data_IF_183880097560
#
_entry.id   IF_183880097560
#
_cell.length_a   1.000
_cell.length_b   1.000
_cell.length_c   1.000
_cell.angle_alpha   90.00
_cell.angle_beta   90.00
_cell.angle_gamma   90.00
#
_symmetry.space_group_name_H-M   'P 1'
#
loop_
_entity.id
_entity.type
_entity.pdbx_description
1 polymer ?
#
# COMPACT_ATOMS: atom_id res chain seq x y z
N UNK A 1 -18.34 9.80 -24.77
CA UNK A 1 -17.71 9.30 -26.02
C UNK A 1 -17.33 9.83 -27.13
N UNK A 2 -16.64 10.14 -27.99
CA UNK A 2 -16.43 10.63 -29.43
C UNK A 2 -16.30 9.61 -30.38
N UNK A 3 -17.29 9.56 -31.22
CA UNK A 3 -17.38 8.49 -32.50
C UNK A 3 -16.19 8.14 -32.83
N UNK A 4 -16.14 7.04 -32.71
CA UNK A 4 -14.84 6.17 -33.25
C UNK A 4 -14.77 5.75 -34.50
N UNK A 5 -14.04 6.62 -35.53
CA UNK A 5 -14.03 6.66 -37.20
C UNK A 5 -13.13 5.61 -37.75
N UNK A 6 -11.99 5.00 -36.92
CA UNK A 6 -11.21 4.59 -37.35
C UNK A 6 -11.55 3.37 -38.30
N UNK A 7 -12.44 2.42 -38.51
CA UNK A 7 -12.35 0.91 -38.89
C UNK A 7 -13.29 1.55 -40.07
N UNK A 8 -14.50 2.60 -40.19
CA UNK A 8 -15.11 3.16 -40.99
C UNK A 8 -14.55 3.01 -42.22
N UNK A 9 -15.62 2.40 -43.57
CA UNK A 9 -14.92 2.70 -44.84
C UNK A 9 -16.51 2.94 -45.63
N UNK A 10 -16.27 3.64 -46.72
CA UNK A 10 -17.40 3.63 -47.98
C UNK A 10 -16.84 3.72 -49.30
N UNK A 11 -17.97 3.50 -50.25
CA UNK A 11 -17.23 3.56 -51.24
C UNK A 11 -17.93 4.85 -52.30
N UNK A 12 -17.25 5.38 -53.03
CA UNK A 12 -17.49 6.12 -54.18
C UNK A 12 -17.80 5.33 -55.50
N UNK A 13 -18.91 5.50 -55.81
CA UNK A 13 -19.19 4.92 -57.58
C UNK A 13 -19.46 6.19 -58.44
N UNK A 14 -18.22 6.14 -59.65
CA UNK A 14 -18.34 7.42 -60.23
C UNK A 14 -19.32 6.73 -61.65
N UNK A 15 -19.48 8.09 -62.79
CA UNK A 15 -20.15 7.80 -63.81
C UNK A 15 -19.79 7.28 -64.91
N UNK A 16 -18.45 6.57 -64.69
CA UNK A 16 -17.92 5.70 -65.68
C UNK A 16 -17.79 3.78 -64.93
N UNK A 17 -18.81 4.01 -63.97
CA UNK A 17 -18.51 2.45 -63.47
C UNK A 17 -17.37 2.46 -62.51
N UNK A 18 -16.32 3.05 -62.24
CA UNK A 18 -15.47 2.85 -61.39
C UNK A 18 -15.57 3.17 -59.97
N UNK A 19 -14.99 2.33 -58.82
CA UNK A 19 -15.72 2.92 -57.83
C UNK A 19 -14.35 2.92 -56.90
N UNK A 20 -14.05 3.83 -55.73
CA UNK A 20 -13.04 3.86 -55.07
C UNK A 20 -13.52 3.64 -53.50
N UNK A 21 -12.51 3.04 -52.50
CA UNK A 21 -12.81 2.70 -51.43
C UNK A 21 -12.15 3.74 -50.17
N UNK A 22 -12.65 4.53 -49.88
CA UNK A 22 -12.43 5.45 -48.64
C UNK A 22 -12.64 5.25 -47.40
N UNK A 23 -11.60 5.41 -46.37
CA UNK A 23 -12.12 5.57 -44.94
C UNK A 23 -12.42 6.88 -44.31
N UNK A 24 -13.71 6.77 -43.23
CA UNK A 24 -14.05 7.65 -42.57
C UNK A 24 -12.96 8.72 -42.16
N UNK A 25 -11.95 8.20 -41.74
CA UNK A 25 -11.05 9.54 -41.95
C UNK A 25 -10.03 9.49 -42.67
N UNK A 26 -10.33 9.50 -44.14
CA UNK A 26 -9.79 10.66 -44.96
C UNK A 26 -9.92 12.15 -45.29
N UNK A 27 -8.89 12.49 -46.14
CA UNK A 27 -9.12 13.95 -46.01
C UNK A 27 -10.36 14.44 -46.74
N UNK A 28 -10.83 15.29 -46.22
CA UNK A 28 -12.11 15.99 -47.30
C UNK A 28 -13.60 14.93 -46.63
N UNK A 29 -13.38 13.81 -45.48
CA UNK A 29 -14.75 13.11 -44.93
C UNK A 29 -14.79 14.15 -44.09
N UNK A 30 -16.58 14.45 -44.38
CA UNK A 30 -17.16 14.80 -42.51
C UNK A 30 -18.11 14.29 -42.47
N UNK A 31 -18.34 13.79 -40.82
CA UNK A 31 -19.47 13.01 -40.49
C UNK A 31 -20.64 14.04 -39.47
N UNK A 32 -21.81 13.94 -39.68
CA UNK A 32 -22.26 15.00 -38.74
C UNK A 32 -23.79 14.62 -38.18
N UNK A 33 -24.25 14.87 -37.46
CA UNK A 33 -25.63 14.03 -36.57
C UNK A 33 -25.23 13.18 -35.22
N UNK A 34 -23.93 12.81 -35.18
CA UNK A 34 -24.05 12.26 -33.35
C UNK A 34 -23.56 12.92 -32.95
N UNK A 35 -24.93 12.90 -31.76
CA UNK A 35 -24.84 13.04 -29.75
C UNK A 35 -24.58 12.08 -29.17
N UNK A 36 -23.90 12.22 -28.39
CA UNK A 36 -23.04 11.14 -27.75
C UNK A 36 -23.85 11.05 -26.30
N UNK A 37 -24.69 11.78 -25.96
CA UNK A 37 -25.82 12.10 -25.15
C UNK A 37 -26.93 10.73 -25.28
N UNK A 38 -27.25 10.53 -26.56
CA UNK A 38 -28.36 9.83 -26.67
C UNK A 38 -27.91 8.28 -27.40
N UNK A 39 -28.23 7.29 -27.01
CA UNK A 39 -28.69 6.08 -26.95
C UNK A 39 -29.48 5.68 -27.83
N UNK A 40 -29.57 4.20 -28.49
CA UNK A 40 -30.12 3.73 -29.65
C UNK A 40 -29.53 4.18 -30.97
N UNK A 41 -30.21 3.92 -32.15
CA UNK A 41 -30.28 4.28 -33.21
C UNK A 41 -30.07 6.08 -33.68
N UNK A 42 -29.31 6.40 -34.72
CA UNK A 42 -28.67 7.13 -34.67
C UNK A 42 -28.41 7.56 -36.27
N UNK A 43 -28.54 8.44 -36.90
CA UNK A 43 -28.72 8.67 -38.41
C UNK A 43 -27.60 9.75 -38.60
N UNK A 44 -26.90 9.18 -39.23
CA UNK A 44 -25.45 10.60 -39.56
C UNK A 44 -25.58 10.37 -41.03
N UNK A 45 -24.86 12.26 -41.00
CA UNK A 45 -24.44 12.28 -42.50
C UNK A 45 -23.21 12.26 -42.94
N UNK A 46 -22.83 11.34 -43.90
CA UNK A 46 -21.36 11.72 -44.25
C UNK A 46 -21.25 12.57 -45.67
N UNK A 47 -20.20 13.34 -45.47
CA UNK A 47 -20.32 14.28 -46.37
C UNK A 47 -18.62 14.41 -47.32
N UNK A 48 -18.95 13.74 -48.68
CA UNK A 48 -17.79 13.95 -49.31
C UNK A 48 -17.95 14.03 -50.51
N UNK A 49 -16.79 15.23 -51.17
CA UNK A 49 -16.75 15.65 -52.49
C UNK A 49 -18.25 16.09 -53.18
N UNK A 50 -19.26 17.30 -52.14
CA UNK A 50 -20.32 17.56 -52.43
C UNK A 50 -21.19 16.74 -52.50
N UNK A 51 -21.36 15.80 -52.71
CA UNK A 51 -22.05 14.04 -52.07
C UNK A 51 -22.72 13.95 -50.75
N UNK A 52 -23.34 14.07 -49.93
CA UNK A 52 -24.39 13.46 -48.94
C UNK A 52 -24.58 12.33 -49.10
N UNK A 53 -24.30 11.71 -47.58
CA UNK A 53 -24.89 9.67 -47.75
C UNK A 53 -25.51 9.79 -46.31
N UNK A 54 -26.83 9.59 -45.71
CA UNK A 54 -27.33 8.90 -44.76
C UNK A 54 -26.83 7.89 -44.43
N UNK A 55 -26.44 6.93 -43.18
CA UNK A 55 -25.92 6.19 -42.56
C UNK A 55 -26.64 5.75 -41.06
N UNK A 56 -26.95 4.64 -40.72
CA UNK A 56 -27.24 4.94 -38.95
C UNK A 56 -26.42 4.07 -38.52
N UNK A 57 -26.15 4.55 -37.29
CA UNK A 57 -25.44 3.63 -35.71
C UNK A 57 -26.24 3.05 -34.72
N UNK A 58 -25.76 2.34 -34.07
CA UNK A 58 -26.00 2.23 -32.97
C UNK A 58 -25.50 2.48 -32.19
N UNK A 59 -25.72 3.07 -31.01
CA UNK A 59 -25.20 3.81 -29.95
C UNK A 59 -26.21 2.86 -28.60
N UNK A 60 -24.78 1.84 -27.94
CA UNK A 60 -25.09 0.94 -26.95
C UNK A 60 -25.09 2.18 -25.64
N UNK A 61 -25.86 1.94 -24.85
CA UNK A 61 -25.86 1.97 -23.08
C UNK A 61 -24.38 1.85 -22.52
N UNK A 62 -23.40 2.98 -22.20
CA UNK A 62 -22.69 2.78 -21.74
C UNK A 62 -23.00 1.32 -20.26
N UNK A 63 -22.79 -0.16 -20.33
CA UNK A 63 -22.77 -1.10 -19.02
C UNK A 63 -22.56 -0.14 -17.80
N UNK A 64 -23.53 -0.56 -17.27
CA UNK A 64 -23.76 -0.24 -15.37
C UNK A 64 -22.56 -0.92 -14.92
N UNK A 65 -21.64 -0.12 -14.34
CA UNK A 65 -20.58 -0.50 -13.52
C UNK A 65 -20.95 -1.23 -12.05
N UNK A 66 -20.86 -2.33 -12.03
CA UNK A 66 -20.83 -2.92 -10.52
C UNK A 66 -19.91 -2.80 -9.56
N UNK A 67 -19.93 -1.49 -8.61
CA UNK A 67 -18.81 -1.34 -7.60
C UNK A 67 -19.21 -1.70 -6.11
N UNK A 68 -20.15 -2.61 -6.22
CA UNK A 68 -20.23 -2.87 -4.53
C UNK A 68 -19.40 -3.43 -4.20
N UNK A 69 -18.73 -4.55 -4.53
CA UNK A 69 -17.70 -5.30 -3.64
C UNK A 69 -16.50 -4.30 -3.33
N UNK A 70 -16.42 -3.98 -4.73
CA UNK A 70 -15.05 -2.15 -3.90
C UNK A 70 -14.87 -1.54 -2.55
N UNK A 71 -16.48 -0.74 -3.10
CA UNK A 71 -16.71 0.13 -1.75
C UNK A 71 -17.48 -0.87 -0.18
N UNK A 72 -17.61 -2.09 -0.38
CA UNK A 72 -17.33 -3.24 0.80
C UNK A 72 -15.88 -3.64 1.29
N UNK A 73 -15.08 -3.81 -0.05
CA UNK A 73 -13.39 -3.79 0.71
C UNK A 73 -12.47 -2.51 0.91
N UNK A 74 -13.07 -0.95 0.52
CA UNK A 74 -13.04 -0.18 1.41
C UNK A 74 -13.43 0.22 2.53
N UNK A 75 -14.48 -0.23 2.88
CA UNK A 75 -14.91 -0.15 4.25
C UNK A 75 -14.47 -1.02 4.96
N UNK A 76 -13.81 -2.46 4.88
CA UNK A 76 -13.41 -3.18 5.27
C UNK A 76 -11.58 -2.92 5.72
N UNK A 77 -11.05 -2.61 4.31
CA UNK A 77 -9.71 -2.31 4.80
C UNK A 77 -9.30 -0.78 5.48
N UNK A 78 -10.67 0.14 5.69
CA UNK A 78 -10.69 1.44 7.07
C UNK A 78 -10.55 0.59 8.03
N UNK A 79 -11.48 -0.24 8.54
CA UNK A 79 -11.63 -1.03 9.38
C UNK A 79 -9.96 -1.35 10.06
N UNK A 80 -9.52 -2.26 8.69
CA UNK A 80 -8.27 -2.88 9.10
C UNK A 80 -7.12 -1.98 10.44
N UNK A 81 -7.22 -0.72 9.76
CA UNK A 81 -6.02 0.24 10.33
C UNK A 81 -6.55 0.39 12.10
N UNK A 82 -7.72 -0.10 12.72
CA UNK A 82 -7.86 0.18 13.86
C UNK A 82 -6.62 -1.33 14.55
N UNK A 83 -6.81 -2.43 13.62
CA UNK A 83 -6.44 -3.91 14.36
C UNK A 83 -4.62 -3.72 14.51
N UNK A 84 -3.95 -5.25 15.22
CA UNK A 84 -2.95 -5.57 15.09
C UNK A 84 -2.06 -5.77 14.14
N UNK A 85 -3.02 -6.65 13.41
CA UNK A 85 -2.58 -6.58 11.72
C UNK A 85 -2.34 -5.37 11.23
N UNK A 86 -2.37 -4.37 11.42
CA UNK A 86 -2.05 -2.94 10.84
C UNK A 86 -1.34 -2.56 11.29
N UNK A 87 -1.42 -2.40 13.11
CA UNK A 87 -0.53 -1.59 13.96
C UNK A 87 0.94 -2.19 14.07
N UNK A 88 1.15 -3.46 13.79
CA UNK A 88 2.57 -3.94 14.17
C UNK A 88 2.69 -4.84 12.45
N UNK A 89 2.26 -4.49 11.73
CA UNK A 89 2.52 -3.94 10.60
C UNK A 89 3.97 -3.71 9.94
N UNK A 90 5.04 -3.86 9.11
CA UNK A 90 5.72 -3.26 8.74
C UNK A 90 5.55 -2.03 8.04
N UNK A 91 6.29 -1.21 7.65
CA UNK A 91 5.72 0.37 7.75
C UNK A 91 5.69 0.60 5.97
N UNK A 92 6.17 -0.45 5.76
CA UNK A 92 5.76 -0.34 3.90
C UNK A 92 4.49 -0.84 3.73
N UNK A 93 4.00 -2.02 3.96
CA UNK A 93 2.98 -2.78 4.37
C UNK A 93 1.78 -1.78 4.94
N UNK A 94 2.08 -0.80 5.51
CA UNK A 94 1.26 0.06 6.03
C UNK A 94 1.06 0.71 4.90
N UNK A 95 1.82 1.71 4.38
CA UNK A 95 2.15 2.36 3.48
C UNK A 95 1.29 1.84 2.00
N UNK A 96 1.63 0.61 1.69
CA UNK A 96 0.90 0.29 0.14
C UNK A 96 -0.60 -0.11 0.64
N UNK A 97 -1.43 -0.77 2.13
CA UNK A 97 -2.75 -0.55 2.23
C UNK A 97 -3.41 1.02 2.02
N UNK A 98 -2.65 1.90 2.81
CA UNK A 98 -3.37 3.03 2.59
C UNK A 98 -3.15 3.84 0.66
N UNK A 99 -2.26 3.41 0.13
CA UNK A 99 -2.43 3.66 -1.33
C UNK A 99 -3.24 3.52 -2.12
N UNK A 100 -3.38 1.76 -1.60
CA UNK A 100 -4.48 1.14 -2.20
C UNK A 100 -5.61 1.52 -1.98
N UNK A 101 -6.00 1.69 -0.55
CA UNK A 101 -7.19 2.44 -0.44
C UNK A 101 -7.61 3.56 -0.96
N UNK A 102 -6.38 4.80 -1.25
CA UNK A 102 -6.72 5.87 -1.96
C UNK A 102 -6.89 5.66 -3.27
N UNK A 103 -6.16 4.82 -3.85
CA UNK A 103 -6.55 4.50 -5.15
C UNK A 103 -7.53 4.25 -5.25
N UNK A 104 -8.60 2.98 -4.78
CA UNK A 104 -9.88 2.75 -4.96
C UNK A 104 -10.90 3.67 -4.61
N UNK A 105 -10.58 4.36 -3.75
CA UNK A 105 -11.47 5.03 -3.68
C UNK A 105 -11.76 6.61 -4.67
N UNK A 106 -10.35 7.01 -5.58
CA UNK A 106 -10.40 8.00 -6.94
C UNK A 106 -11.02 6.92 -8.06
N UNK A 107 -11.17 5.15 -8.01
CA UNK A 107 -11.64 5.16 -8.82
C UNK A 107 -13.14 5.15 -8.96
N UNK A 108 -13.88 5.02 -7.82
CA UNK A 108 -15.12 4.82 -7.33
C UNK A 108 -15.73 7.01 -7.82
N UNK A 109 -14.82 7.75 -7.55
CA UNK A 109 -15.11 8.91 -8.01
C UNK A 109 -14.77 9.12 -9.12
N UNK A 110 -14.44 8.19 -9.74
CA UNK A 110 -14.48 8.28 -11.45
C UNK A 110 -15.13 7.67 -11.93
N UNK A 111 -16.31 8.61 -12.46
CA UNK A 111 -17.61 8.32 -13.36
C UNK A 111 -17.41 7.87 -14.81
N UNK A 112 -16.24 7.84 -15.33
CA UNK A 112 -15.77 6.87 -16.64
C UNK A 112 -14.95 6.09 -16.35
N UNK A 113 -14.72 5.19 -14.94
CA UNK A 113 -13.87 4.16 -14.98
C UNK A 113 -14.67 2.93 -15.52
N UNK A 114 -13.84 2.32 -16.25
CA UNK A 114 -13.52 1.02 -16.75
C UNK A 114 -14.63 -0.38 -15.65
N UNK A 115 -15.09 -1.13 -15.63
CA UNK A 115 -15.24 -2.46 -14.97
C UNK A 115 -14.47 -3.27 -14.63
N UNK A 116 -13.29 -3.13 -15.51
CA UNK A 116 -11.84 -3.72 -15.48
C UNK A 116 -10.77 -3.56 -14.24
N UNK A 117 -11.10 -2.02 -14.57
CA UNK A 117 -10.45 -0.88 -13.65
C UNK A 117 -11.06 -0.78 -11.68
N UNK A 118 -12.50 -1.02 -11.63
CA UNK A 118 -13.01 -1.01 -10.49
C UNK A 118 -12.17 -2.48 -9.73
N UNK A 119 -12.39 -3.74 -11.32
CA UNK A 119 -11.99 -5.36 -10.42
C UNK A 119 -10.56 -5.15 -9.95
N UNK A 120 -10.03 -4.82 -11.33
CA UNK A 120 -8.20 -4.21 -10.56
C UNK A 120 -8.13 -3.31 -8.96
N UNK A 121 -8.94 -2.47 -8.72
CA UNK A 121 -8.17 -1.83 -7.70
C UNK A 121 -8.85 -2.33 -6.43
N UNK A 122 -10.18 -3.52 -6.57
CA UNK A 122 -10.77 -4.31 -5.72
C UNK A 122 -9.39 -5.44 -5.46
N UNK A 123 -9.11 -6.08 -6.59
CA UNK A 123 -8.11 -7.13 -6.19
C UNK A 123 -6.87 -6.69 -5.84
N UNK A 124 -6.01 -5.45 -5.86
CA UNK A 124 -5.05 -4.47 -5.38
C UNK A 124 -5.15 -4.50 -4.14
N UNK A 125 -6.30 -3.47 -3.94
CA UNK A 125 -6.87 -3.59 -2.30
C UNK A 125 -6.89 -4.62 -1.09
N UNK A 126 -7.55 -5.80 -1.73
CA UNK A 126 -7.39 -7.43 -1.19
C UNK A 126 -6.40 -7.30 -0.70
N UNK A 127 -5.25 -7.40 -1.82
CA UNK A 127 -3.79 -8.18 -1.68
C UNK A 127 -3.16 -6.72 -0.25
N UNK A 128 -3.28 -5.91 -0.66
CA UNK A 128 -1.94 -5.17 0.18
C UNK A 128 -2.77 -5.36 1.69
N UNK A 129 -4.47 -5.38 2.15
CA UNK A 129 -5.13 -5.78 3.23
C UNK A 129 -4.06 -7.24 3.52
N UNK A 130 -4.13 -8.28 2.40
CA UNK A 130 -3.52 -10.07 2.86
C UNK A 130 -2.24 -10.05 2.87
N UNK A 131 -1.46 -8.85 2.45
CA UNK A 131 0.11 -8.39 2.90
C UNK A 131 0.52 -8.27 4.21
N UNK A 132 -0.29 -7.52 4.87
CA UNK A 132 -0.12 -7.57 6.54
C UNK A 132 0.57 -8.30 7.09
N UNK A 133 1.52 -7.92 7.60
CA UNK A 133 2.31 -9.31 8.75
C UNK A 133 2.23 -8.43 10.33
N UNK A 134 1.58 -7.66 10.56
CA UNK A 134 1.29 -6.96 11.90
C UNK A 134 0.92 -7.87 12.96
N UNK A 135 0.13 -9.04 12.72
CA UNK A 135 -0.54 -10.45 13.54
C UNK A 135 0.73 -11.37 13.91
N UNK A 136 1.60 -11.99 12.72
CA UNK A 136 3.14 -12.24 12.97
C UNK A 136 3.92 -11.47 13.93
N UNK A 137 4.07 -10.32 13.29
CA UNK A 137 5.28 -9.23 14.14
C UNK A 137 4.74 -9.12 15.66
N UNK A 138 3.64 -8.87 15.88
CA UNK A 138 2.99 -9.08 17.36
C UNK A 138 3.23 -10.04 18.06
N UNK A 139 2.76 -11.20 17.55
CA UNK A 139 3.00 -12.82 18.51
C UNK A 139 4.37 -12.55 18.56
N UNK A 140 5.22 -12.31 17.97
CA UNK A 140 6.80 -12.48 17.88
C UNK A 140 7.34 -11.60 18.69
N UNK A 141 6.95 -10.47 19.02
CA UNK A 141 7.09 -9.07 19.93
C UNK A 141 6.78 -9.61 20.84
N UNK A 142 5.40 -10.59 21.28
CA UNK A 142 4.80 -10.90 22.64
C UNK A 142 5.57 -12.06 23.37
N UNK A 143 5.92 -13.20 22.48
CA UNK A 143 6.65 -14.30 22.94
C UNK A 143 8.16 -13.66 23.34
N UNK A 144 9.54 -12.36 22.72
CA UNK A 144 10.28 -12.21 23.38
C UNK A 144 9.69 -11.40 24.61
N UNK A 145 9.09 -10.69 24.64
CA UNK A 145 8.82 -9.95 25.97
C UNK A 145 8.38 -10.70 27.01
N UNK A 146 7.23 -11.64 27.00
CA UNK A 146 7.43 -12.97 28.13
C UNK A 146 8.92 -13.75 27.96
N UNK A 147 9.47 -13.96 27.22
CA UNK A 147 11.13 -14.68 28.04
C UNK A 147 11.93 -13.72 28.45
N UNK A 148 11.75 -12.61 27.96
CA UNK A 148 12.70 -11.69 28.82
C UNK A 148 12.00 -11.27 30.59
N UNK A 149 11.03 -11.12 30.27
CA UNK A 149 9.87 -11.38 31.65
C UNK A 149 10.45 -12.36 32.63
N UNK A 150 10.46 -13.34 32.08
CA UNK A 150 10.68 -14.74 33.00
C UNK A 150 12.24 -14.99 33.18
N UNK A 151 12.97 -14.27 32.40
CA UNK A 151 14.43 -13.87 32.77
C UNK A 151 14.67 -12.91 33.84
N UNK A 152 13.69 -11.60 34.14
CA UNK A 152 14.02 -10.66 35.19
C UNK A 152 13.27 -11.37 36.86
N UNK A 153 12.18 -12.35 36.67
CA UNK A 153 11.61 -13.08 37.54
C UNK A 153 12.40 -13.91 38.30
N UNK A 154 13.59 -14.38 37.42
CA UNK A 154 14.18 -15.56 37.85
C UNK A 154 15.57 -14.56 38.57
N UNK A 155 15.96 -13.98 37.86
CA UNK A 155 16.96 -12.62 38.94
C UNK A 155 16.31 -11.73 39.90
N UNK A 156 15.61 -11.21 39.58
CA UNK A 156 14.40 -10.35 40.69
C UNK A 156 13.18 -10.43 40.17
N UNK A 157 12.83 -11.40 41.48
CA UNK A 157 11.31 -11.31 41.11
C UNK A 157 10.36 -10.22 41.85
N UNK A 158 11.16 -9.70 42.83
CA UNK A 158 10.63 -7.89 43.39
C UNK A 158 10.66 -6.95 42.21
N UNK A 159 10.99 -6.94 41.25
CA UNK A 159 11.37 -5.91 39.96
C UNK A 159 10.17 -5.26 39.71
N UNK A 160 9.90 -4.17 39.72
CA UNK A 160 8.05 -3.38 39.49
C UNK A 160 8.22 -3.20 37.81
N UNK A 161 9.34 -3.62 37.51
CA UNK A 161 9.09 -3.97 35.83
C UNK A 161 8.54 -5.73 35.86
N UNK A 162 8.62 -6.15 35.99
CA UNK A 162 7.14 -7.20 36.24
C UNK A 162 5.88 -6.61 35.97
N UNK A 163 5.48 -6.12 37.02
CA UNK A 163 4.07 -5.41 37.21
C UNK A 163 3.94 -4.89 35.50
N UNK A 164 4.50 -4.10 34.96
CA UNK A 164 4.29 -3.12 33.94
C UNK A 164 4.76 -4.16 32.55
N UNK A 165 5.26 -5.43 32.85
CA UNK A 165 5.34 -6.12 31.55
C UNK A 165 4.08 -6.60 30.90
N UNK A 166 3.34 -7.30 32.41
CA UNK A 166 2.21 -7.97 32.60
C UNK A 166 1.30 -7.16 32.34
N UNK A 167 1.09 -6.12 32.39
CA UNK A 167 0.19 -5.23 32.12
C UNK A 167 -0.17 -4.77 30.62
N UNK A 168 1.22 -4.30 30.00
CA UNK A 168 1.64 -4.53 28.32
C UNK A 168 1.04 -5.45 27.87
N UNK A 169 1.07 -7.03 28.12
CA UNK A 169 0.87 -7.99 27.95
C UNK A 169 -0.18 -8.39 27.82
N UNK A 170 -1.47 -7.69 28.60
CA UNK A 170 -2.66 -7.93 28.99
C UNK A 170 -3.61 -6.67 28.74
N UNK A 171 -2.75 -5.63 27.81
CA UNK A 171 -3.30 -4.80 27.13
C UNK A 171 -4.11 -4.81 25.78
N UNK A 172 -5.16 -3.91 25.66
CA UNK A 172 -6.25 -4.44 24.60
C UNK A 172 -5.79 -3.76 23.06
N UNK A 173 -5.09 -2.55 23.78
CA UNK A 173 -4.28 -1.70 22.69
C UNK A 173 -3.11 -1.75 22.49
N UNK A 174 -2.45 -2.22 22.72
CA UNK A 174 -0.56 -2.47 22.78
C UNK A 174 -0.09 -2.16 21.41
N UNK A 175 1.16 -1.12 21.41
CA UNK A 175 1.39 -0.66 20.93
C UNK A 175 2.78 -1.22 20.67
N UNK A 176 3.66 -0.77 18.87
CA UNK A 176 5.17 -1.71 18.70
C UNK A 176 6.14 -0.68 19.81
N UNK A 177 5.94 0.60 20.30
CA UNK A 177 6.71 1.63 20.28
C UNK A 177 6.76 0.66 22.41
N UNK A 178 5.43 0.57 23.01
CA UNK A 178 5.27 0.08 24.54
C UNK A 178 6.54 -1.15 24.56
N UNK A 179 6.14 -2.07 23.29
CA UNK A 179 6.87 -3.83 23.51
C UNK A 179 8.89 -2.95 23.57
N UNK A 180 8.85 -2.58 22.00
CA UNK A 180 10.19 -1.98 22.23
C UNK A 180 10.95 -1.07 23.84
N UNK A 181 9.82 -0.34 23.96
CA UNK A 181 10.49 0.46 24.95
C UNK A 181 10.98 -0.66 26.25
N UNK A 182 9.41 -1.52 26.41
CA UNK A 182 9.85 -2.70 28.14
C UNK A 182 10.85 -3.54 27.42
N UNK A 183 10.90 -3.95 26.74
CA UNK A 183 12.28 -4.73 26.00
C UNK A 183 13.58 -4.31 26.22
N UNK A 184 13.41 -3.13 25.88
CA UNK A 184 14.97 -2.45 26.49
C UNK A 184 15.22 -2.38 28.08
N UNK A 185 13.98 -1.92 28.77
CA UNK A 185 14.18 -2.01 30.43
C UNK A 185 14.43 -2.35 30.48
N UNK A 186 13.71 -4.09 30.19
CA UNK A 186 13.94 -5.48 30.57
C UNK A 186 15.36 -5.91 30.32
N UNK A 187 15.90 -5.79 29.62
CA UNK A 187 17.49 -6.16 28.68
C UNK A 187 18.42 -5.35 29.80
N UNK A 188 18.45 -3.78 29.69
CA UNK A 188 18.81 -3.22 30.41
C UNK A 188 19.01 -3.73 32.16
N UNK A 189 17.76 -4.04 32.56
CA UNK A 189 17.67 -4.77 33.91
C UNK A 189 18.52 -6.25 33.87
N UNK A 190 18.48 -6.89 32.71
CA UNK A 190 19.11 -8.26 32.49
C UNK A 190 20.62 -8.00 32.75
N UNK A 191 21.31 -7.06 31.97
CA UNK A 191 22.60 -6.65 31.65
C UNK A 191 23.35 -6.97 33.07
N UNK A 192 24.68 -7.19 33.00
CA UNK A 192 25.51 -7.28 33.88
C UNK A 192 25.97 -6.01 34.74
N UNK A 193 25.97 -6.08 35.94
CA UNK A 193 26.21 -4.52 37.05
C UNK A 193 27.61 -3.96 35.94
N UNK A 194 27.87 -3.11 34.96
CA UNK A 194 29.41 -2.60 34.97
C UNK A 194 30.16 -2.67 35.72
N UNK A 195 30.69 -3.95 36.55
CA UNK A 195 32.01 -2.97 37.53
C UNK A 195 32.78 -1.94 37.29
N UNK A 196 32.00 -0.47 37.96
CA UNK A 196 33.03 0.74 37.73
C UNK A 196 34.29 -0.20 38.21
N UNK A 197 35.43 -0.42 37.50
CA UNK A 197 37.03 -0.21 38.05
C UNK A 197 37.17 1.37 38.49
N UNK A 198 36.76 1.66 39.86
CA UNK A 198 37.47 1.95 40.27
C UNK A 198 39.22 1.95 40.37
N UNK A 199 39.51 2.56 39.48
CA UNK A 199 41.27 2.68 38.96
C UNK A 199 41.80 3.84 40.47
N UNK A 200 41.69 2.91 41.41
CA UNK A 200 42.39 3.42 42.84
C UNK A 200 43.34 4.81 42.13
N UNK A 201 42.88 5.91 42.79
CA UNK A 201 44.22 6.91 42.70
C UNK A 201 45.34 6.33 43.16
N UNK A 202 46.26 6.24 42.62
CA UNK A 202 47.43 5.93 42.71
C UNK A 202 47.99 7.12 43.67
N UNK A 203 47.93 6.67 44.98
CA UNK A 203 48.76 7.61 46.04
C UNK A 203 50.34 8.36 45.31
N UNK A 204 50.48 9.44 45.33
CA UNK A 204 51.70 10.13 44.34
C UNK A 204 52.72 9.88 45.22
N UNK A 205 52.90 9.65 46.16
CA UNK A 205 54.07 9.10 47.13
C UNK A 205 54.61 7.80 47.15
N UNK A 206 54.06 6.71 46.59
CA UNK A 206 54.75 5.48 46.46
C UNK A 206 55.79 5.26 45.63
N UNK A 207 57.27 5.38 47.00
CA UNK A 207 58.72 5.41 46.59
C UNK A 207 58.57 3.90 45.61
N UNK A 208 59.23 4.07 44.26
CA UNK A 208 59.61 3.37 43.48
C UNK A 208 60.70 2.58 44.16
N UNK A 209 60.94 1.05 44.36
CA UNK A 209 61.58 0.20 44.28
C UNK A 209 62.61 0.38 43.91
N UNK A 210 64.21 0.55 44.13
CA UNK A 210 65.53 0.62 43.98
C UNK A 210 65.82 -0.61 43.24
N UNK A 211 65.95 -0.79 41.89
CA UNK A 211 66.95 -1.74 41.22
C UNK A 211 68.63 -1.58 41.33
N UNK A 212 69.07 -2.47 42.36
CA UNK A 212 69.99 -2.60 42.98
C UNK A 212 70.87 -3.43 41.53
N UNK A 213 71.76 -3.23 41.30
CA UNK A 213 72.63 -3.74 40.08
C UNK A 213 73.50 -4.76 40.47
N UNK A 214 73.02 -6.39 39.92
CA UNK A 214 74.37 -7.50 40.32
C UNK A 214 75.81 -6.96 39.54
N UNK A 215 76.35 -7.32 40.49
CA UNK A 215 78.09 -7.31 39.71
C UNK A 215 78.35 -8.15 38.90
N UNK A 216 78.74 -8.19 37.37
CA UNK A 216 79.61 -9.13 36.66
C UNK A 216 80.32 -10.45 37.00
N UNK A 217 80.05 -11.23 36.80
CA UNK A 217 81.78 -12.49 36.48
C UNK A 217 81.29 -12.91 35.14
#
# INVERSE_FOLDING_TARGET
>A
DALDLSEGRFKVLYDDETETEHSFTDEGVEITGYDPQKTGRQKLELHYQGQTVEFDVLVSPKAAINDEYLKQEITSAQGRKETLAYTFADAEKQAALVEKLAAAKAILENHDASQEAVNQALNDLKQAGADLDGNQRYQTAREELESLLESVLEKDPQSELIAQAEALLSSQTPTPEAFADMKEKLNKKLAPAEESHHVGSMDPNEVAPTVEALPEL
#
